data_IF_555167295554
#
_entry.id   IF_555167295554
#
_cell.length_a   1.000
_cell.length_b   1.000
_cell.length_c   1.000
_cell.angle_alpha   90.00
_cell.angle_beta   90.00
_cell.angle_gamma   90.00
#
_symmetry.space_group_name_H-M   'P 1'
#
loop_
_entity.id
_entity.type
_entity.pdbx_description
1 polymer ?
#
# COMPACT_ATOMS: atom_id res chain seq x y z
N UNK A 1 2.06 1.99 -18.16
CA UNK A 1 1.64 1.95 -17.27
C UNK A 1 1.43 3.27 -16.73
N UNK A 2 0.24 3.92 -15.91
CA UNK A 2 0.26 5.36 -15.64
C UNK A 2 -0.27 5.20 -14.09
N UNK A 3 -0.40 4.27 -13.59
CA UNK A 3 -0.43 4.47 -12.17
C UNK A 3 0.25 3.16 -11.14
N UNK A 4 0.49 3.87 -9.82
CA UNK A 4 0.91 2.79 -8.99
C UNK A 4 0.35 2.41 -7.78
N UNK A 5 -0.03 1.72 -7.00
CA UNK A 5 -0.69 1.49 -6.02
C UNK A 5 0.02 1.12 -4.96
N UNK A 6 0.59 1.78 -3.77
CA UNK A 6 1.34 1.23 -2.84
C UNK A 6 0.37 1.10 -1.58
N UNK A 7 0.76 -0.12 -1.21
CA UNK A 7 -0.06 -0.20 0.21
C UNK A 7 1.23 -0.77 1.04
N UNK A 8 0.92 0.03 2.08
CA UNK A 8 2.11 -0.36 3.23
C UNK A 8 1.37 -0.26 4.86
N UNK A 9 1.97 -1.01 5.37
CA UNK A 9 1.43 -1.08 6.94
C UNK A 9 2.05 -0.33 7.88
N UNK A 10 1.66 0.64 8.68
CA UNK A 10 2.12 1.56 9.69
C UNK A 10 3.10 1.07 10.51
N UNK A 11 2.47 -0.29 10.82
CA UNK A 11 3.49 -1.11 11.80
C UNK A 11 4.45 -2.04 11.57
N UNK A 12 4.81 -1.73 10.07
CA UNK A 12 6.14 -2.64 9.51
C UNK A 12 7.11 -2.37 10.16
N UNK A 13 7.77 -3.65 10.67
CA UNK A 13 8.90 -3.53 11.19
C UNK A 13 10.07 -3.99 10.18
N UNK A 14 9.72 -4.02 9.19
CA UNK A 14 10.61 -4.67 8.42
C UNK A 14 11.19 -3.15 7.37
N UNK A 15 10.21 -2.72 6.84
CA UNK A 15 10.56 -1.42 6.23
C UNK A 15 9.63 -0.25 7.33
N UNK A 16 10.31 1.20 7.32
CA UNK A 16 9.71 2.02 8.01
C UNK A 16 8.78 2.85 6.95
N UNK A 17 7.12 2.53 7.62
CA UNK A 17 6.29 3.37 6.97
C UNK A 17 6.61 4.60 6.27
N UNK A 18 7.81 5.42 6.36
CA UNK A 18 8.11 6.50 5.72
C UNK A 18 8.82 6.68 4.17
N UNK A 19 8.97 5.03 4.20
CA UNK A 19 9.08 4.76 2.78
C UNK A 19 8.55 4.72 1.53
N UNK A 20 6.98 4.30 2.43
CA UNK A 20 5.85 4.43 1.38
C UNK A 20 5.83 5.90 1.32
N UNK A 21 5.64 6.76 2.15
CA UNK A 21 5.15 7.68 2.20
C UNK A 21 6.00 8.74 0.65
N UNK A 22 7.49 8.65 1.27
CA UNK A 22 8.21 9.24 0.14
C UNK A 22 8.17 8.59 -1.36
N UNK A 23 7.41 7.41 -1.46
CA UNK A 23 7.64 6.75 -2.75
C UNK A 23 6.22 7.90 -3.53
N UNK A 24 5.34 7.94 -2.71
CA UNK A 24 3.77 8.68 -2.99
C UNK A 24 3.85 10.32 -3.69
N UNK A 25 4.88 10.85 -2.56
CA UNK A 25 5.32 12.09 -2.76
C UNK A 25 6.02 12.37 -4.19
N UNK A 26 6.82 11.44 -4.57
CA UNK A 26 7.54 11.75 -5.78
C UNK A 26 7.35 10.84 -6.92
N UNK A 27 5.85 9.89 -6.83
CA UNK A 27 5.33 9.67 -7.73
C UNK A 27 3.57 10.25 -8.37
N UNK A 28 3.39 11.36 -8.97
CA UNK A 28 2.31 12.35 -8.87
C UNK A 28 0.75 11.53 -9.13
N UNK A 29 1.34 9.96 -9.82
CA UNK A 29 0.24 9.08 -10.25
C UNK A 29 -0.07 7.80 -9.32
N UNK A 30 0.87 8.16 -8.14
CA UNK A 30 0.65 6.94 -7.01
C UNK A 30 -0.88 6.91 -5.88
N UNK A 31 -1.56 6.04 -5.60
CA UNK A 31 -2.41 6.22 -4.67
C UNK A 31 -1.75 5.20 -3.43
N UNK A 32 -2.01 5.83 -2.06
CA UNK A 32 -1.02 5.39 -1.22
C UNK A 32 -2.46 4.49 -0.32
N UNK A 33 -2.27 3.32 0.30
CA UNK A 33 -3.09 2.34 1.48
C UNK A 33 -2.26 2.20 2.64
N UNK A 34 -3.08 2.68 3.22
CA UNK A 34 -2.12 2.73 4.79
C UNK A 34 -3.03 1.69 5.77
N UNK A 35 -2.46 0.13 6.57
CA UNK A 35 -2.87 -0.62 6.91
C UNK A 35 -2.41 -0.21 8.70
N UNK A 36 -3.31 -1.20 9.09
CA UNK A 36 -2.89 -0.91 10.92
C UNK A 36 -2.84 -2.57 11.42
N UNK A 37 -1.79 -2.26 11.94
CA UNK A 37 -1.17 -3.84 12.94
C UNK A 37 -1.64 -5.39 12.23
N UNK A 38 -1.43 -5.02 10.54
CA UNK A 38 -1.02 -6.49 9.79
C UNK A 38 0.70 -6.76 9.82
N UNK A 39 1.50 -5.68 9.95
CA UNK A 39 3.02 -6.10 9.56
C UNK A 39 2.79 -5.82 7.97
N UNK A 40 4.37 -6.31 7.98
CA UNK A 40 4.89 -6.71 6.46
C UNK A 40 3.98 -8.13 5.65
N UNK A 41 4.03 -9.16 6.27
CA UNK A 41 3.55 -10.37 5.69
C UNK A 41 2.39 -10.23 5.71
N UNK A 42 1.18 -9.81 6.44
CA UNK A 42 -0.23 -10.28 6.55
C UNK A 42 -1.16 -9.43 5.76
N UNK A 43 -0.35 -8.32 5.09
CA UNK A 43 -1.33 -7.73 4.20
C UNK A 43 -1.72 -8.39 2.71
N UNK A 44 -1.09 -9.10 2.36
CA UNK A 44 -1.25 -9.81 1.26
C UNK A 44 -2.44 -10.83 1.77
N UNK A 45 -2.53 -11.45 2.64
CA UNK A 45 -3.88 -12.05 2.99
C UNK A 45 -4.79 -11.56 3.63
N UNK A 46 -5.20 -10.12 3.89
CA UNK A 46 -5.77 -9.13 4.30
C UNK A 46 -7.55 -8.98 3.41
N UNK A 47 -8.51 -9.37 3.61
CA UNK A 47 -9.53 -9.34 2.92
C UNK A 47 -9.75 -7.67 2.56
N UNK A 48 -9.71 -6.61 2.94
CA UNK A 48 -9.79 -5.61 2.76
C UNK A 48 -8.58 -5.06 1.77
N UNK A 49 -7.75 -5.44 1.78
CA UNK A 49 -6.27 -5.50 1.05
C UNK A 49 -6.33 -5.40 -0.26
N UNK A 50 -7.29 -7.21 -0.69
CA UNK A 50 -7.39 -7.68 -1.71
C UNK A 50 -8.48 -7.29 -2.35
N UNK A 51 -9.63 -6.84 -1.81
CA UNK A 51 -10.55 -5.55 -2.49
C UNK A 51 -9.87 -4.93 -3.03
N UNK A 52 -8.93 -3.77 -2.12
CA UNK A 52 -8.77 -2.68 -3.24
C UNK A 52 -7.97 -2.42 -3.91
N UNK A 53 -6.97 -3.81 -4.11
CA UNK A 53 -6.23 -4.23 -5.01
C UNK A 53 -7.34 -4.24 -6.43
N UNK A 54 -8.20 -5.01 -6.24
CA UNK A 54 -9.16 -5.64 -7.57
C UNK A 54 -9.84 -4.62 -7.78
N UNK A 55 -10.21 -3.20 -7.05
CA UNK A 55 -11.00 -2.23 -7.54
C UNK A 55 -9.70 -1.51 -8.60
N UNK A 56 -8.38 -1.20 -8.20
CA UNK A 56 -7.62 -0.27 -8.14
C UNK A 56 -7.57 -0.78 -9.46
N UNK A 57 -7.15 -2.65 -10.05
CA UNK A 57 -7.43 -2.90 -11.10
C UNK A 57 -8.53 -2.93 -12.19
N UNK A 58 -9.36 -2.60 -11.82
CA UNK A 58 -10.40 -2.48 -12.32
C UNK A 58 -10.83 -1.10 -13.03
N UNK A 59 -10.30 -0.22 -12.46
CA UNK A 59 -10.25 1.82 -12.54
C UNK A 59 -9.45 1.38 -13.84
#
# INVERSE_FOLDING_TARGET
LNSVLIIHDENDVDVNIKAAYNINQNLKISELMITKNLGHRKILGNPEVIKRIIEYIKD
#
